data_IF_379111568034
#
_entry.id   IF_379111568034
#
_cell.length_a   1.000
_cell.length_b   1.000
_cell.length_c   1.000
_cell.angle_alpha   90.00
_cell.angle_beta   90.00
_cell.angle_gamma   90.00
#
_symmetry.space_group_name_H-M   'P 1'
#
loop_
_entity.id
_entity.type
_entity.pdbx_description
1 polymer ?
#
# COMPACT_ATOMS: atom_id res chain seq x y z
N UNK A 1 -8.45 -10.87 1.71
CA UNK A 1 -8.49 -9.62 2.65
C UNK A 1 -6.91 -9.28 3.55
N UNK A 2 -6.01 -8.80 3.09
CA UNK A 2 -5.06 -8.85 3.27
C UNK A 2 -4.71 -8.25 4.89
N UNK A 3 -3.48 -9.33 5.31
CA UNK A 3 -3.61 -9.75 6.60
C UNK A 3 -2.98 -8.43 7.44
N UNK A 4 -1.84 -7.11 6.45
CA UNK A 4 -1.41 -5.68 7.24
C UNK A 4 -2.66 -4.95 6.99
N UNK A 5 -3.59 -4.80 6.72
CA UNK A 5 -5.14 -4.34 6.59
C UNK A 5 -5.87 -4.50 7.77
N UNK A 6 -5.62 -5.74 8.40
CA UNK A 6 -6.54 -6.18 9.31
C UNK A 6 -5.68 -5.68 10.52
N UNK A 7 -4.46 -5.58 10.84
CA UNK A 7 -3.90 -4.77 11.78
C UNK A 7 -3.99 -3.77 12.17
N UNK A 8 -3.46 -2.90 10.79
CA UNK A 8 -3.87 -1.63 10.84
C UNK A 8 -5.44 -1.10 11.13
N UNK A 9 -6.13 -1.46 10.89
CA UNK A 9 -7.44 -1.78 11.49
C UNK A 9 -8.02 -1.52 12.94
N UNK A 10 -6.82 -2.70 13.44
CA UNK A 10 -7.28 -3.13 14.50
C UNK A 10 -6.44 -1.95 15.69
N UNK A 11 -5.48 -1.90 14.92
CA UNK A 11 -4.79 -0.20 16.43
C UNK A 11 -5.12 0.92 16.21
N UNK A 12 -6.23 1.21 14.68
CA UNK A 12 -6.77 2.31 14.68
C UNK A 12 -8.02 2.18 15.55
N UNK A 13 -8.63 1.49 15.86
CA UNK A 13 -9.64 1.38 16.76
C UNK A 13 -9.38 1.20 18.11
N UNK A 14 -8.22 0.86 18.65
CA UNK A 14 -7.46 0.99 19.77
C UNK A 14 -7.07 2.33 20.20
N UNK A 15 -6.66 3.45 18.93
CA UNK A 15 -6.55 5.05 19.03
C UNK A 15 -7.73 5.31 19.39
N UNK A 16 -8.56 5.25 18.61
CA UNK A 16 -10.22 5.80 18.54
C UNK A 16 -11.09 5.36 20.04
N UNK A 17 -11.01 4.61 20.69
CA UNK A 17 -11.47 3.92 21.83
C UNK A 17 -10.36 4.79 23.13
N UNK A 18 -9.41 4.98 22.72
CA UNK A 18 -8.49 5.56 23.59
C UNK A 18 -8.69 7.11 23.86
N UNK A 19 -9.01 7.81 22.82
CA UNK A 19 -9.44 9.14 22.06
C UNK A 19 -10.67 9.89 23.36
N UNK A 20 -12.17 8.35 22.83
CA UNK A 20 -12.94 8.65 23.49
C UNK A 20 -13.00 8.16 24.68
N UNK A 21 -12.57 7.53 25.54
CA UNK A 21 -12.29 6.98 26.96
C UNK A 21 -11.63 8.89 27.72
N UNK A 22 -10.70 9.08 27.13
CA UNK A 22 -10.05 10.28 27.90
C UNK A 22 -11.10 11.34 27.78
N UNK A 23 -11.71 11.32 26.72
CA UNK A 23 -12.84 12.38 26.27
C UNK A 23 -13.78 12.19 27.21
N UNK A 24 -14.14 11.29 27.45
CA UNK A 24 -15.48 11.37 28.65
C UNK A 24 -14.37 11.46 30.13
N UNK A 25 -13.38 10.81 30.61
CA UNK A 25 -12.80 11.28 31.23
C UNK A 25 -12.89 12.79 32.11
N UNK A 26 -12.33 13.25 30.92
CA UNK A 26 -12.44 14.67 30.34
C UNK A 26 -13.61 15.45 31.29
N UNK A 27 -14.35 15.39 30.25
CA UNK A 27 -15.66 15.80 30.40
C UNK A 27 -16.42 15.44 31.70
N UNK A 28 -17.02 14.05 32.38
CA UNK A 28 -16.97 14.07 33.90
C UNK A 28 -16.16 14.40 34.83
N UNK A 29 -15.16 14.20 34.66
CA UNK A 29 -14.03 15.14 35.38
C UNK A 29 -13.74 16.33 35.37
N UNK A 30 -14.66 17.69 34.32
CA UNK A 30 -14.76 18.80 34.86
C UNK A 30 -16.47 18.97 35.78
N UNK A 31 -17.52 18.09 34.81
CA UNK A 31 -18.60 18.06 35.71
C UNK A 31 -18.63 17.74 37.17
N UNK A 32 -18.01 16.86 37.49
CA UNK A 32 -18.27 16.89 38.63
C UNK A 32 -17.39 17.71 40.17
N UNK A 33 -15.63 17.70 39.43
CA UNK A 33 -14.90 18.42 39.97
C UNK A 33 -15.16 19.73 40.50
N UNK A 34 -15.99 20.51 39.29
CA UNK A 34 -15.97 21.83 39.01
C UNK A 34 -17.29 22.47 38.41
N UNK A 35 -18.57 21.49 38.58
CA UNK A 35 -19.70 21.72 38.57
C UNK A 35 -19.56 22.44 37.03
N UNK A 36 -18.70 21.94 35.76
CA UNK A 36 -19.56 22.80 34.57
C UNK A 36 -20.35 22.22 33.65
N UNK A 37 -21.08 23.10 33.03
CA UNK A 37 -21.72 22.27 32.04
C UNK A 37 -21.68 21.26 31.07
N UNK A 38 -23.02 20.21 30.64
CA UNK A 38 -21.90 19.43 29.59
C UNK A 38 -20.87 19.92 28.83
N UNK A 39 -21.72 20.84 28.39
CA UNK A 39 -21.09 22.09 26.58
C UNK A 39 -19.47 22.30 27.27
N UNK A 40 -19.49 23.11 28.40
CA UNK A 40 -17.84 23.76 28.76
C UNK A 40 -17.36 22.65 29.42
N UNK A 41 -17.70 21.53 30.08
CA UNK A 41 -16.61 20.38 30.41
C UNK A 41 -16.26 20.37 29.03
N UNK A 42 -17.24 19.68 28.24
CA UNK A 42 -17.01 18.96 26.46
C UNK A 42 -15.77 19.63 25.72
N UNK A 43 -16.25 21.33 26.10
CA UNK A 43 -15.36 22.00 25.15
C UNK A 43 -14.01 22.75 26.02
N UNK A 44 -14.20 22.34 27.16
CA UNK A 44 -12.62 22.38 28.37
C UNK A 44 -11.94 21.36 28.00
N UNK A 45 -12.49 20.16 27.97
CA UNK A 45 -11.60 18.60 27.36
C UNK A 45 -11.08 19.03 26.10
N UNK A 46 -11.73 19.43 25.36
CA UNK A 46 -11.30 19.64 23.91
C UNK A 46 -10.51 20.67 23.65
N UNK A 47 -10.22 21.73 24.13
CA UNK A 47 -9.49 22.18 24.10
C UNK A 47 -7.96 22.28 24.44
N UNK A 48 -8.18 21.22 25.66
CA UNK A 48 -7.14 20.94 26.77
C UNK A 48 -6.03 19.56 25.54
N UNK A 49 -7.35 18.72 25.40
CA UNK A 49 -6.45 17.80 24.53
C UNK A 49 -5.95 18.15 23.55
N UNK A 50 -6.52 18.83 22.52
CA UNK A 50 -6.22 19.68 21.18
C UNK A 50 -4.86 20.46 21.41
N UNK A 51 -4.43 20.61 22.41
CA UNK A 51 -3.16 21.84 23.09
C UNK A 51 -3.28 23.18 22.50
N UNK A 52 -4.80 23.30 22.22
CA UNK A 52 -4.96 24.51 21.85
C UNK A 52 -5.08 25.60 22.98
N UNK A 53 -5.68 25.11 23.89
CA UNK A 53 -5.24 26.11 25.22
C UNK A 53 -6.08 27.67 25.48
N UNK A 54 -6.99 27.85 24.91
CA UNK A 54 -7.31 29.53 24.85
C UNK A 54 -7.56 29.74 25.95
N UNK A 55 -7.37 29.50 27.36
CA UNK A 55 -7.61 29.78 28.41
C UNK A 55 -9.19 28.67 28.98
N UNK A 56 -9.25 28.95 30.44
CA UNK A 56 -10.08 28.12 31.65
C UNK A 56 -11.74 28.86 31.31
N UNK A 57 -12.53 28.10 30.69
CA UNK A 57 -13.79 28.62 30.17
C UNK A 57 -14.59 29.28 31.61
N UNK A 58 -13.97 28.67 32.87
CA UNK A 58 -14.75 29.19 34.75
C UNK A 58 -13.21 28.72 35.18
N UNK A 59 -13.28 29.61 36.19
CA UNK A 59 -12.03 29.87 37.06
C UNK A 59 -11.58 28.17 38.06
N UNK A 60 -10.42 27.28 37.44
CA UNK A 60 -10.43 26.25 38.02
C UNK A 60 -9.98 26.58 39.46
N UNK A 61 -10.64 25.69 40.39
CA UNK A 61 -10.76 24.93 41.71
C UNK A 61 -8.65 24.41 41.64
N UNK A 62 -8.00 24.60 42.89
CA UNK A 62 -7.05 23.39 43.16
C UNK A 62 -7.21 21.96 42.51
N UNK A 63 -8.55 21.40 43.25
CA UNK A 63 -8.55 20.04 42.56
C UNK A 63 -8.48 19.84 41.28
N UNK A 64 -8.61 20.68 40.40
CA UNK A 64 -9.22 21.13 39.01
C UNK A 64 -7.87 21.39 38.23
N UNK A 65 -6.96 22.02 38.49
CA UNK A 65 -5.86 22.11 38.64
C UNK A 65 -5.34 20.96 38.52
N UNK A 66 -5.10 20.10 39.12
CA UNK A 66 -4.37 18.56 39.69
C UNK A 66 -4.91 17.84 38.79
N UNK A 67 -6.05 17.89 38.16
CA UNK A 67 -6.98 16.66 37.76
C UNK A 67 -6.37 17.31 36.05
N UNK A 68 -6.15 18.72 35.93
CA UNK A 68 -5.96 18.74 34.48
C UNK A 68 -4.74 18.78 33.87
N UNK A 69 -3.74 18.85 35.06
CA UNK A 69 -2.54 18.35 34.86
C UNK A 69 -2.42 17.05 34.14
N UNK A 70 -3.40 15.90 34.84
CA UNK A 70 -2.98 14.88 34.76
C UNK A 70 -3.41 14.36 33.42
N UNK A 71 -4.81 15.08 32.89
CA UNK A 71 -5.36 15.17 31.78
C UNK A 71 -4.63 15.46 30.60
N UNK A 72 -4.02 16.43 30.78
CA UNK A 72 -2.90 17.52 29.67
C UNK A 72 -1.79 16.00 29.52
N UNK A 73 -1.37 15.13 30.49
CA UNK A 73 -0.41 14.60 30.01
C UNK A 73 -0.66 13.23 29.70
N UNK A 74 -1.72 12.76 30.37
CA UNK A 74 -2.21 11.70 29.47
C UNK A 74 -2.97 12.58 28.03
N UNK A 75 -3.67 13.16 27.94
CA UNK A 75 -3.66 13.45 26.03
C UNK A 75 -2.82 13.78 25.19
N UNK A 76 -1.61 14.09 25.66
CA UNK A 76 -0.08 14.02 24.77
C UNK A 76 0.17 12.51 24.08
N UNK A 77 0.21 11.22 25.09
CA UNK A 77 0.54 10.32 24.95
C UNK A 77 0.26 9.83 24.25
N UNK A 78 -1.51 9.73 24.33
CA UNK A 78 -2.99 8.94 23.49
C UNK A 78 -2.60 10.00 22.12
N UNK A 79 -2.53 10.91 21.73
CA UNK A 79 -2.82 11.98 20.78
C UNK A 79 -1.63 11.44 19.90
N UNK A 80 -0.11 11.34 20.76
CA UNK A 80 1.02 10.46 20.29
C UNK A 80 1.04 9.42 18.98
N UNK A 81 0.53 8.59 20.08
CA UNK A 81 0.33 7.48 19.65
C UNK A 81 -0.48 7.14 18.41
N UNK A 82 -2.10 7.91 18.35
CA UNK A 82 -2.32 8.07 17.25
C UNK A 82 -1.97 8.78 15.91
N UNK A 83 -1.29 9.74 16.41
CA UNK A 83 -0.07 10.52 15.23
C UNK A 83 0.46 9.13 14.93
N UNK A 84 1.23 8.50 15.62
CA UNK A 84 2.53 7.47 15.12
C UNK A 84 1.66 6.37 14.15
N UNK A 85 0.61 5.76 14.48
CA UNK A 85 -0.47 4.79 13.70
C UNK A 85 -0.94 5.95 12.90
N UNK A 86 -1.00 6.78 12.57
CA UNK A 86 -1.58 8.03 11.09
C UNK A 86 -0.42 7.58 10.06
N UNK A 87 1.04 8.07 10.75
CA UNK A 87 2.16 8.04 10.28
C UNK A 87 2.50 6.73 9.38
N UNK A 88 2.49 5.35 10.50
CA UNK A 88 2.97 4.48 10.14
C UNK A 88 1.79 3.75 8.95
N UNK A 89 0.49 4.15 8.80
CA UNK A 89 -0.47 3.78 7.68
C UNK A 89 -0.05 4.61 6.69
N UNK A 90 0.40 6.13 6.64
CA UNK A 90 0.72 6.35 5.50
C UNK A 90 2.36 6.27 4.59
N UNK A 91 3.39 5.92 5.33
CA UNK A 91 4.67 5.09 5.04
C UNK A 91 4.14 3.63 4.79
N UNK A 92 3.62 2.69 5.18
CA UNK A 92 3.36 1.40 5.10
C UNK A 92 2.20 1.41 3.58
N UNK A 93 1.81 2.41 3.42
CA UNK A 93 1.17 2.47 2.07
C UNK A 93 2.21 1.90 0.69
N UNK A 94 3.46 2.97 0.52
CA UNK A 94 4.48 3.03 0.13
C UNK A 94 5.33 1.54 -0.16
N UNK A 95 5.87 0.87 1.23
CA UNK A 95 6.26 -0.10 1.46
C UNK A 95 5.78 -1.40 0.52
N UNK A 96 4.46 -1.02 0.86
CA UNK A 96 3.36 -2.61 -0.03
C UNK A 96 3.94 -2.29 -1.67
N UNK A 97 4.11 -1.14 -2.47
CA UNK A 97 4.10 -1.09 -3.22
C UNK A 97 5.74 -1.66 -3.75
N UNK A 98 7.07 -1.48 -2.85
CA UNK A 98 8.26 -1.82 -3.05
C UNK A 98 8.21 -3.32 -2.87
N UNK A 99 7.52 -4.48 -1.54
CA UNK A 99 7.33 -5.42 -1.38
C UNK A 99 6.58 -6.00 -2.39
N UNK A 100 5.65 -5.81 -3.60
CA UNK A 100 5.21 -5.88 -4.81
C UNK A 100 6.24 -6.78 -5.25
N UNK A 101 6.87 -4.99 -5.51
CA UNK A 101 7.81 -5.72 -6.85
C UNK A 101 9.16 -6.65 -6.25
N UNK A 102 9.62 -6.64 -5.14
CA UNK A 102 10.36 -7.45 -4.52
C UNK A 102 9.37 -8.67 -4.80
N UNK A 103 8.46 -9.19 -4.21
CA UNK A 103 7.34 -10.70 -4.63
C UNK A 103 7.81 -10.39 -6.12
N UNK A 104 7.54 -10.06 -6.80
CA UNK A 104 7.31 -9.88 -8.49
C UNK A 104 8.40 -10.26 -9.21
N UNK A 105 9.29 -9.62 -8.84
CA UNK A 105 11.25 -9.95 -9.08
C UNK A 105 11.16 -11.17 -8.63
N UNK A 106 11.34 -11.78 -7.28
CA UNK A 106 11.25 -13.34 -7.22
C UNK A 106 10.64 -14.18 -7.70
N UNK A 107 9.29 -13.98 -8.30
CA UNK A 107 8.55 -14.46 -9.83
C UNK A 107 9.17 -14.80 -10.83
N UNK A 108 9.34 -13.48 -11.27
CA UNK A 108 10.37 -13.49 -12.60
C UNK A 108 11.87 -14.14 -12.43
N UNK A 109 12.44 -14.51 -11.03
CA UNK A 109 13.82 -14.90 -11.33
C UNK A 109 13.77 -16.54 -11.49
N UNK A 110 12.61 -16.81 -10.72
CA UNK A 110 12.08 -18.07 -10.41
C UNK A 110 11.82 -18.86 -12.34
N UNK A 111 11.40 -18.47 -12.95
CA UNK A 111 11.47 -18.61 -14.27
C UNK A 111 12.73 -19.05 -15.23
N UNK A 112 12.29 -20.09 -16.29
CA UNK A 112 13.35 -20.62 -17.03
C UNK A 112 12.97 -20.92 -18.33
N UNK A 113 13.01 -20.61 -19.70
CA UNK A 113 13.40 -20.63 -21.10
C UNK A 113 11.79 -19.67 -21.54
N UNK A 114 11.64 -18.49 -20.45
CA UNK A 114 10.13 -18.17 -20.65
C UNK A 114 10.39 -17.01 -21.49
N UNK A 115 9.25 -15.95 -22.05
CA UNK A 115 9.26 -15.70 -23.20
C UNK A 115 9.10 -13.74 -22.51
N UNK A 116 9.96 -13.07 -22.95
CA UNK A 116 10.06 -11.51 -22.58
C UNK A 116 9.17 -10.45 -23.41
N UNK A 117 8.31 -9.99 -23.43
CA UNK A 117 7.70 -9.04 -24.16
C UNK A 117 8.33 -7.61 -23.66
N UNK A 118 8.24 -6.89 -24.99
CA UNK A 118 9.04 -5.49 -25.02
C UNK A 118 7.59 -4.66 -25.16
N UNK A 119 7.17 -4.33 -24.14
CA UNK A 119 5.85 -2.96 -24.26
C UNK A 119 4.39 -3.86 -24.25
N UNK A 120 3.50 -3.46 -23.49
CA UNK A 120 2.41 -3.57 -23.28
C UNK A 120 0.95 -3.28 -23.78
N UNK A 121 1.25 -2.57 -25.21
CA UNK A 121 0.39 -1.91 -26.42
C UNK A 121 -0.08 -2.65 -26.49
N UNK A 122 -1.30 -2.55 -27.65
CA UNK A 122 -2.17 -3.48 -28.24
C UNK A 122 -2.00 -4.95 -28.94
N UNK A 123 -0.76 -4.80 -29.39
CA UNK A 123 0.27 -6.06 -29.65
C UNK A 123 0.59 -7.24 -28.98
N UNK A 124 1.62 -6.23 -27.65
CA UNK A 124 2.44 -7.14 -26.34
C UNK A 124 1.13 -7.53 -25.56
N UNK A 125 -0.01 -7.17 -25.54
CA UNK A 125 -1.45 -7.88 -24.56
C UNK A 125 -1.81 -8.86 -25.73
N UNK A 126 -2.11 -9.12 -26.80
CA UNK A 126 -2.70 -9.81 -27.26
C UNK A 126 -1.86 -11.55 -27.51
N UNK A 127 -0.37 -10.92 -27.56
CA UNK A 127 0.91 -11.36 -27.46
C UNK A 127 0.94 -12.25 -25.82
N UNK A 128 0.85 -11.54 -24.57
CA UNK A 128 0.82 -11.52 -23.72
C UNK A 128 -0.78 -13.00 -22.99
N UNK A 129 -1.84 -12.84 -23.80
CA UNK A 129 -2.88 -13.44 -23.88
C UNK A 129 -3.05 -14.89 -24.40
N UNK A 130 -2.46 -15.05 -25.66
CA UNK A 130 -1.86 -16.34 -26.34
C UNK A 130 -1.47 -16.63 -25.64
N UNK A 131 0.43 -16.67 -24.77
CA UNK A 131 1.00 -16.98 -23.79
C UNK A 131 0.76 -17.26 -22.61
N UNK A 132 -0.83 -17.18 -22.06
CA UNK A 132 -1.65 -17.51 -21.23
C UNK A 132 -2.39 -18.61 -20.98
N UNK A 133 -2.64 -18.10 -22.37
CA UNK A 133 -3.89 -19.38 -22.98
C UNK A 133 -2.94 -20.70 -22.99
N UNK A 134 -2.09 -20.74 -23.40
CA UNK A 134 -1.10 -21.62 -23.83
C UNK A 134 -0.18 -22.38 -22.61
N UNK A 135 -0.35 -21.40 -21.31
CA UNK A 135 0.44 -21.50 -20.08
C UNK A 135 2.07 -21.76 -20.52
N UNK A 136 2.37 -20.70 -21.31
CA UNK A 136 3.60 -20.46 -21.23
C UNK A 136 4.13 -19.34 -20.02
N UNK A 137 5.44 -19.41 -19.77
CA UNK A 137 5.78 -18.73 -18.93
C UNK A 137 6.03 -17.58 -19.29
N UNK A 138 6.19 -16.11 -19.17
CA UNK A 138 6.20 -15.05 -19.88
C UNK A 138 6.39 -13.78 -19.07
N UNK A 139 7.05 -12.17 -19.10
CA UNK A 139 7.16 -11.28 -18.82
C UNK A 139 7.43 -10.19 -19.36
N UNK A 140 6.55 -9.11 -19.00
CA UNK A 140 6.39 -7.91 -20.14
C UNK A 140 7.51 -6.39 -19.21
N UNK A 141 8.00 -6.53 -20.21
CA UNK A 141 8.77 -5.02 -19.92
C UNK A 141 8.06 -3.65 -20.32
N UNK A 142 7.24 -2.79 -19.16
CA UNK A 142 7.12 -1.94 -20.14
C UNK A 142 7.45 0.09 -19.15
N UNK A 143 7.66 0.32 -20.10
CA UNK A 143 8.45 2.15 -19.62
C UNK A 143 6.69 2.74 -18.80
N UNK A 144 5.48 2.80 -19.79
CA UNK A 144 4.54 3.34 -19.38
C UNK A 144 4.10 3.26 -17.73
N UNK A 145 3.94 3.88 -16.67
CA UNK A 145 3.38 3.65 -15.50
C UNK A 145 2.07 3.18 -15.37
N UNK A 146 1.19 4.23 -16.42
CA UNK A 146 -0.40 4.07 -16.39
C UNK A 146 -0.53 2.69 -16.88
N UNK A 147 0.12 2.13 -17.59
CA UNK A 147 -0.17 0.66 -18.01
C UNK A 147 0.02 -0.63 -16.59
N UNK A 148 0.60 0.08 -15.49
CA UNK A 148 1.29 -0.80 -14.85
C UNK A 148 -0.49 -1.52 -14.04
N UNK A 149 -1.42 -0.29 -13.62
CA UNK A 149 -2.78 -1.01 -13.13
C UNK A 149 -3.37 -2.33 -13.87
N UNK A 150 -3.10 -1.93 -15.02
CA UNK A 150 -3.93 -3.14 -15.84
C UNK A 150 -3.05 -4.19 -16.32
N UNK A 151 -1.51 -4.42 -15.74
CA UNK A 151 -0.73 -5.71 -15.83
C UNK A 151 -1.11 -5.77 -14.27
N UNK A 152 -1.08 -5.14 -13.58
CA UNK A 152 -1.96 -6.11 -11.94
C UNK A 152 -2.99 -6.65 -12.17
N UNK A 153 -3.84 -5.75 -12.77
CA UNK A 153 -5.25 -6.34 -12.46
C UNK A 153 -5.57 -7.72 -13.67
N UNK A 154 -4.49 -7.77 -14.65
CA UNK A 154 -4.63 -9.33 -15.86
C UNK A 154 -3.85 -10.39 -15.16
N UNK A 155 -3.00 -10.21 -14.38
CA UNK A 155 -1.92 -10.62 -13.28
C UNK A 155 -0.86 -11.61 -13.92
N UNK A 156 -0.38 -10.26 -14.91
CA UNK A 156 0.61 -10.53 -15.83
C UNK A 156 2.02 -9.98 -15.08
N UNK A 157 3.29 -10.98 -15.26
CA UNK A 157 4.41 -10.63 -14.58
C UNK A 157 4.98 -9.89 -15.54
N UNK A 158 5.61 -8.43 -14.67
CA UNK A 158 6.27 -7.24 -15.61
C UNK A 158 7.35 -6.65 -14.79
N UNK A 159 8.02 -6.36 -15.10
CA UNK A 159 9.29 -4.82 -14.98
C UNK A 159 8.81 -4.20 -15.90
N UNK A 160 9.20 -2.36 -14.58
CA UNK A 160 8.94 -1.33 -15.35
C UNK A 160 10.10 -0.86 -15.37
N UNK A 161 10.09 -0.21 -16.73
CA UNK A 161 11.56 0.27 -17.33
C UNK A 161 11.60 0.27 -19.03
N UNK A 162 12.77 0.97 -19.19
CA UNK A 162 12.80 0.65 -20.89
C UNK A 162 13.58 -0.21 -21.04
N UNK A 163 12.85 -1.23 -22.05
CA UNK A 163 13.42 -2.52 -22.36
C UNK A 163 15.06 -1.94 -23.45
N UNK A 164 14.91 -0.92 -23.88
CA UNK A 164 16.66 -0.21 -24.01
C UNK A 164 17.72 -0.58 -23.32
N UNK A 165 17.18 -0.66 -22.03
CA UNK A 165 18.34 -0.31 -21.19
C UNK A 165 18.66 -2.25 -20.26
N UNK A 166 19.72 -2.42 -20.71
CA UNK A 166 20.85 -3.48 -20.34
C UNK A 166 20.44 -4.22 -18.81
N UNK A 167 20.02 -3.12 -17.93
CA UNK A 167 19.59 -3.10 -16.75
C UNK A 167 18.41 -3.99 -16.43
N UNK A 168 17.31 -3.58 -16.85
CA UNK A 168 15.69 -3.67 -16.95
C UNK A 168 15.67 -5.40 -18.19
N UNK A 169 16.56 -5.24 -18.66
CA UNK A 169 16.52 -6.36 -19.75
C UNK A 169 17.20 -7.54 -18.92
N UNK A 170 18.11 -7.37 -18.14
CA UNK A 170 18.56 -8.45 -16.79
C UNK A 170 17.58 -8.66 -16.11
N UNK A 171 16.72 -7.31 -15.47
CA UNK A 171 15.96 -7.88 -14.59
C UNK A 171 14.56 -8.83 -14.74
N UNK A 172 14.47 -8.40 -16.06
CA UNK A 172 13.22 -9.80 -17.01
C UNK A 172 13.76 -10.63 -16.93
N UNK A 173 15.09 -11.31 -17.08
CA UNK A 173 15.58 -12.51 -16.98
C UNK A 173 16.03 -12.92 -18.59
N UNK A 174 16.26 -11.88 -19.13
CA UNK A 174 16.82 -12.19 -20.75
C UNK A 174 17.74 -13.48 -20.69
N UNK A 175 18.65 -13.12 -19.82
CA UNK A 175 19.72 -14.08 -19.94
C UNK A 175 19.54 -15.52 -19.77
N UNK A 176 18.23 -15.67 -19.19
CA UNK A 176 17.33 -17.46 -18.97
C UNK A 176 16.19 -17.49 -19.95
N UNK A 177 16.04 -16.64 -20.75
CA UNK A 177 14.52 -16.56 -22.17
C UNK A 177 14.90 -17.32 -23.14
N UNK A 178 14.21 -18.16 -23.53
CA UNK A 178 14.18 -18.66 -24.57
C UNK A 178 13.93 -18.13 -25.77
N UNK A 179 13.30 -16.65 -26.02
CA UNK A 179 12.90 -15.80 -26.96
C UNK A 179 12.38 -14.07 -26.02
N UNK A 180 13.44 -13.12 -27.08
CA UNK A 180 12.66 -11.91 -27.01
C UNK A 180 11.95 -11.22 -27.67
N UNK A 181 10.94 -10.59 -27.87
CA UNK A 181 9.54 -10.34 -28.47
C UNK A 181 9.53 -8.83 -28.53
N UNK A 182 10.40 -8.20 -29.76
CA UNK A 182 10.31 -6.91 -29.80
C UNK A 182 9.31 -6.31 -30.71
N UNK A 183 8.91 -5.23 -31.13
CA UNK A 183 7.87 -4.55 -31.57
C UNK A 183 7.88 -4.98 -33.02
N UNK A 184 9.22 -4.88 -33.14
CA UNK A 184 9.60 -4.51 -34.70
C UNK A 184 10.05 -6.22 -35.75
N UNK A 185 9.95 -7.31 -34.52
CA UNK A 185 9.85 -8.69 -35.25
C UNK A 185 9.41 -9.88 -34.60
N UNK A 186 7.84 -9.37 -34.10
CA UNK A 186 6.88 -10.19 -33.30
C UNK A 186 6.12 -11.27 -33.81
N UNK A 187 5.52 -11.01 -35.38
CA UNK A 187 4.48 -11.53 -35.48
C UNK A 187 5.11 -13.39 -36.13
N UNK A 188 6.28 -13.30 -36.98
CA UNK A 188 6.95 -14.49 -37.35
C UNK A 188 7.68 -15.39 -36.17
N UNK A 189 8.31 -14.42 -35.46
CA UNK A 189 8.56 -15.36 -33.83
C UNK A 189 7.56 -16.68 -33.37
N UNK A 190 6.67 -15.49 -32.61
CA UNK A 190 5.34 -16.36 -32.11
C UNK A 190 4.44 -17.05 -33.31
N UNK A 191 4.77 -17.06 -34.46
CA UNK A 191 3.65 -18.32 -35.08
C UNK A 191 4.87 -19.64 -35.65
N UNK A 192 5.65 -19.07 -35.57
CA UNK A 192 6.70 -20.18 -35.53
C UNK A 192 7.00 -21.06 -34.45
N UNK A 193 6.96 -20.66 -33.54
CA UNK A 193 7.21 -21.54 -31.97
C UNK A 193 5.67 -21.57 -31.68
N UNK A 194 4.58 -21.35 -31.95
CA UNK A 194 2.93 -21.70 -32.13
C UNK A 194 3.40 -23.22 -32.76
N UNK A 195 3.46 -22.79 -33.72
CA UNK A 195 3.86 -23.80 -34.86
C UNK A 195 4.26 -25.03 -34.74
N UNK A 196 5.69 -24.68 -34.33
CA UNK A 196 6.74 -25.84 -34.00
C UNK A 196 5.96 -26.54 -32.76
N UNK A 197 5.34 -26.04 -31.89
CA UNK A 197 4.74 -26.30 -30.88
C UNK A 197 3.66 -27.47 -31.02
N UNK A 198 2.77 -26.89 -31.84
CA UNK A 198 1.60 -27.73 -32.30
C UNK A 198 1.81 -28.84 -32.91
N UNK A 199 3.35 -28.66 -33.75
CA UNK A 199 4.16 -29.89 -34.60
C UNK A 199 4.71 -30.77 -33.52
N UNK A 200 4.93 -31.04 -32.35
CA UNK A 200 5.39 -31.93 -31.73
C UNK A 200 4.36 -32.42 -30.85
N UNK A 201 3.11 -31.90 -30.68
CA UNK A 201 1.97 -32.60 -30.19
C UNK A 201 1.16 -33.35 -30.60
N UNK A 202 1.44 -33.24 -32.21
CA UNK A 202 1.09 -34.39 -33.40
C UNK A 202 1.74 -35.89 -33.40
N UNK A 203 2.91 -35.82 -32.31
CA UNK A 203 3.46 -37.26 -32.92
C UNK A 203 3.60 -37.69 -31.45
#
# INVERSE_FOLDING_TARGET
>A
MNPIVRLFRSRIYTALILLAFIVVIGVFGYRFISNYSWVDALYMTVITMTTVGFGEVVPLDDQSKIFTIFLILASIIIVGYALSIITEYILSKNDIEELKHKKMQKKIDGFKDHVVICGYGRNGKQAARKLQAHNKSFVVIEKNKDVEERLKHDEVPYVIGNANEDEILLQAGVDRASSLYRHFQAMQTIYSWCSLQDSLTLL
#
